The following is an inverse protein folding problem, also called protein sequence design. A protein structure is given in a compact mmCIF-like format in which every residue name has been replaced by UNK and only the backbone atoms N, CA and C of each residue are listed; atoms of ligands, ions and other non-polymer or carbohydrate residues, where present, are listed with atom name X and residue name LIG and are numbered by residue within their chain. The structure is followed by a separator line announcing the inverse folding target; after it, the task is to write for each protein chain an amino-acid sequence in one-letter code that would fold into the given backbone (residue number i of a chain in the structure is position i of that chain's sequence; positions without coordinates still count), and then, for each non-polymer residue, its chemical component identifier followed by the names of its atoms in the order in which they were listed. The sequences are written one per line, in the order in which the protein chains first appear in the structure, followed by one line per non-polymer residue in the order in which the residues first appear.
data_IF_026733706485
#
_entry.id   IF_026733706485
#
_cell.length_a   1.000
_cell.length_b   1.000
_cell.length_c   1.000
_cell.angle_alpha   90.00
_cell.angle_beta   90.00
_cell.angle_gamma   90.00
#
_symmetry.space_group_name_H-M   'P 1'
#
loop_
_entity.id
_entity.type
_entity.pdbx_description
1 polymer ?
#
# COMPACT_ATOMS: atom_id res chain seq x y z
N UNK A 1 -22.84 14.20 -14.99
CA UNK A 1 -23.20 13.84 -13.50
C UNK A 1 -21.48 13.80 -12.73
N UNK A 2 -21.17 14.49 -12.20
CA UNK A 2 -20.02 14.00 -11.73
C UNK A 2 -20.50 13.25 -9.99
N UNK A 3 -19.65 11.71 -10.30
CA UNK A 3 -20.00 10.52 -9.61
C UNK A 3 -19.09 10.58 -8.64
N UNK A 4 -18.01 11.69 -8.03
CA UNK A 4 -16.97 11.90 -7.13
C UNK A 4 -17.56 11.83 -5.76
N UNK A 5 -18.82 11.88 -5.33
CA UNK A 5 -19.00 12.36 -4.61
C UNK A 5 -20.54 11.57 -3.91
N UNK A 6 -21.07 10.69 -4.40
CA UNK A 6 -22.35 9.73 -4.10
C UNK A 6 -22.16 8.38 -3.37
N UNK A 7 -22.47 7.83 -2.90
CA UNK A 7 -22.54 6.05 -2.19
C UNK A 7 -23.53 5.49 -2.83
N UNK A 8 -23.32 4.18 -3.94
CA UNK A 8 -24.65 3.57 -4.51
C UNK A 8 -24.47 2.66 -3.61
N UNK A 9 -26.44 2.26 -3.59
CA UNK A 9 -25.91 0.60 -2.88
C UNK A 9 -24.86 -0.30 -3.45
N UNK A 10 -25.04 -1.59 -3.13
CA UNK A 10 -24.04 -2.60 -3.27
C UNK A 10 -24.45 -3.25 -4.90
N UNK A 11 -23.83 -3.18 -5.67
CA UNK A 11 -24.28 -3.73 -7.16
C UNK A 11 -23.39 -4.76 -7.59
N UNK A 12 -24.56 -5.70 -7.58
CA UNK A 12 -23.68 -7.39 -8.24
C UNK A 12 -22.52 -7.22 -8.91
N UNK A 13 -22.98 -6.21 -10.30
CA UNK A 13 -22.29 -6.23 -11.44
C UNK A 13 -21.10 -5.47 -11.14
N UNK A 14 -20.10 -5.18 -10.07
CA UNK A 14 -18.97 -4.82 -9.66
C UNK A 14 -18.09 -5.54 -9.67
N UNK A 15 -18.53 -7.27 -9.54
CA UNK A 15 -17.74 -7.92 -9.51
C UNK A 15 -17.29 -8.72 -10.79
N UNK A 16 -18.62 -8.57 -11.58
CA UNK A 16 -18.42 -8.50 -13.20
C UNK A 16 -16.82 -7.81 -13.97
N UNK A 17 -17.33 -6.33 -13.11
CA UNK A 17 -16.80 -5.49 -13.69
C UNK A 17 -14.80 -5.85 -13.43
N UNK A 18 -15.11 -6.22 -12.27
CA UNK A 18 -13.44 -6.62 -11.62
C UNK A 18 -13.00 -8.17 -12.73
N UNK A 19 -13.90 -8.93 -12.69
CA UNK A 19 -13.06 -10.38 -13.95
C UNK A 19 -13.21 -9.58 -15.17
N UNK A 20 -13.69 -8.95 -15.64
CA UNK A 20 -13.51 -8.26 -16.67
C UNK A 20 -12.03 -7.42 -16.75
N UNK A 21 -11.84 -6.68 -15.83
CA UNK A 21 -10.70 -5.94 -15.64
C UNK A 21 -9.41 -6.92 -15.46
N UNK A 22 -9.69 -7.57 -14.67
CA UNK A 22 -8.44 -8.73 -14.29
C UNK A 22 -8.17 -9.44 -15.59
N UNK A 23 -9.11 -9.69 -16.33
CA UNK A 23 -8.73 -10.18 -17.94
C UNK A 23 -8.00 -9.66 -18.37
N UNK A 24 -8.17 -8.35 -18.83
CA UNK A 24 -7.04 -7.41 -19.37
C UNK A 24 -5.59 -7.27 -19.18
N UNK A 25 -5.72 -7.31 -17.47
CA UNK A 25 -4.40 -7.04 -16.47
C UNK A 25 -3.38 -8.59 -16.64
N UNK A 26 -4.38 -9.56 -16.70
CA UNK A 26 -3.48 -10.91 -16.89
C UNK A 26 -2.21 -10.47 -18.25
N UNK A 27 -2.58 -10.52 -18.97
CA UNK A 27 -1.58 -10.20 -20.32
C UNK A 27 -0.31 -9.44 -19.74
N UNK A 28 -0.41 -8.42 -18.93
CA UNK A 28 0.29 -7.19 -18.74
C UNK A 28 1.30 -7.44 -17.80
N UNK A 29 1.15 -8.14 -16.50
CA UNK A 29 1.88 -9.08 -15.59
C UNK A 29 1.94 -10.22 -16.19
N UNK A 30 1.60 -11.36 -16.65
CA UNK A 30 1.66 -12.37 -16.86
C UNK A 30 2.22 -13.03 -15.73
N UNK A 31 3.49 -13.95 -15.71
CA UNK A 31 3.89 -14.56 -14.90
C UNK A 31 4.40 -13.37 -13.27
N UNK A 32 4.43 -12.81 -13.72
CA UNK A 32 4.88 -12.27 -12.59
C UNK A 32 3.69 -11.43 -11.63
N UNK A 33 2.55 -11.69 -12.06
CA UNK A 33 1.57 -11.48 -10.74
C UNK A 33 1.61 -12.84 -10.71
N UNK A 34 2.04 -12.26 -9.57
CA UNK A 34 1.66 -13.19 -8.22
C UNK A 34 0.22 -13.74 -7.78
N UNK A 35 -0.32 -12.55 -7.19
CA UNK A 35 -1.98 -12.66 -7.41
C UNK A 35 -2.91 -11.49 -8.10
N UNK A 36 -4.25 -11.39 -8.38
CA UNK A 36 -4.73 -10.55 -8.74
C UNK A 36 -6.34 -10.21 -8.19
N UNK A 37 -6.53 -9.25 -7.09
CA UNK A 37 -7.66 -9.56 -6.26
C UNK A 37 -8.32 -8.42 -6.07
N UNK A 38 -9.57 -8.42 -6.19
CA UNK A 38 -10.75 -7.69 -6.24
C UNK A 38 -10.60 -6.85 -4.67
N UNK A 39 -10.54 -5.68 -4.20
CA UNK A 39 -10.09 -5.46 -2.77
C UNK A 39 -11.07 -3.99 -2.58
N UNK A 40 -10.91 -3.20 -1.73
CA UNK A 40 -11.88 -2.20 -1.23
C UNK A 40 -13.07 -2.42 -1.13
N UNK A 41 -14.00 -1.41 -1.14
CA UNK A 41 -15.42 -1.62 -0.44
C UNK A 41 -16.50 -2.24 -1.55
N UNK A 42 -15.96 -2.20 -2.73
CA UNK A 42 -16.86 -2.92 -3.64
C UNK A 42 -16.85 -3.94 -4.06
N UNK A 43 -15.45 -4.28 -3.36
CA UNK A 43 -15.32 -6.33 -3.17
C UNK A 43 -16.31 -6.47 -1.80
N UNK A 44 -16.89 -6.21 -0.80
CA UNK A 44 -17.48 -6.41 0.08
C UNK A 44 -19.15 -6.48 -0.55
N UNK A 45 -19.84 -7.61 -0.60
CA UNK A 45 -21.34 -7.74 -0.32
C UNK A 45 -21.83 -6.79 0.62
N UNK A 46 -23.37 -6.16 -0.29
CA UNK A 46 -23.85 -5.41 0.59
C UNK A 46 -23.31 -3.87 1.48
N UNK A 47 -22.42 -3.52 0.92
CA UNK A 47 -21.56 -2.43 1.64
C UNK A 47 -21.76 -1.42 0.60
N UNK A 48 -22.89 -0.02 0.81
CA UNK A 48 -22.87 1.26 0.62
C UNK A 48 -21.63 1.96 -0.15
N UNK A 49 -20.76 1.63 -1.57
CA UNK A 49 -19.41 2.29 -1.77
C UNK A 49 -19.70 3.33 -2.88
N UNK A 50 -18.72 4.35 -3.38
CA UNK A 50 -18.63 4.62 -4.08
C UNK A 50 -18.25 3.84 -5.79
N UNK A 51 -18.99 3.66 -6.53
CA UNK A 51 -19.35 2.95 -7.63
C UNK A 51 -17.51 2.76 -8.77
N UNK A 52 -16.49 2.46 -7.94
CA UNK A 52 -14.92 2.87 -8.14
C UNK A 52 -14.86 1.08 -8.10
N UNK A 53 -14.18 0.37 -9.20
CA UNK A 53 -13.44 -0.88 -8.73
C UNK A 53 -12.15 -0.58 -8.24
N UNK A 54 -11.37 -0.95 -7.09
CA UNK A 54 -10.53 -0.71 -6.83
C UNK A 54 -9.81 -2.29 -6.93
N UNK A 55 -8.58 -2.56 -7.94
CA UNK A 55 -7.78 -3.74 -7.96
C UNK A 55 -6.63 -3.62 -7.49
N UNK A 56 -6.01 -4.92 -6.91
CA UNK A 56 -4.84 -4.98 -6.58
C UNK A 56 -3.97 -6.13 -7.37
N UNK A 57 -2.67 -5.94 -7.93
CA UNK A 57 -1.75 -7.21 -8.44
C UNK A 57 -0.77 -6.89 -7.32
N UNK A 58 -0.31 -8.09 -7.12
CA UNK A 58 0.63 -8.57 -6.11
C UNK A 58 1.67 -8.70 -7.02
N UNK A 59 3.42 -8.24 -7.30
CA UNK A 59 4.65 -8.65 -7.93
C UNK A 59 4.95 -9.28 -6.80
N UNK A 60 6.31 -9.64 -7.24
CA UNK A 60 7.57 -10.11 -6.28
C UNK A 60 8.09 -9.09 -5.68
N UNK A 61 8.51 -7.82 -6.59
CA UNK A 61 9.23 -6.77 -6.06
C UNK A 61 8.83 -5.26 -6.30
N UNK A 62 9.57 -4.16 -6.16
CA UNK A 62 9.00 -3.55 -6.80
C UNK A 62 10.41 -3.29 -7.64
N UNK A 63 11.27 -3.65 -7.64
CA UNK A 63 12.54 -4.00 -8.64
C UNK A 63 11.80 -4.12 -9.66
N UNK A 64 11.48 -3.20 -11.30
CA UNK A 64 11.40 -3.54 -11.81
C UNK A 64 9.44 -3.14 -12.35
N UNK A 65 8.91 -2.79 -11.56
CA UNK A 65 7.51 -2.43 -11.28
C UNK A 65 7.30 -1.01 -12.34
N UNK A 66 8.36 -0.72 -12.69
CA UNK A 66 7.59 0.93 -13.64
C UNK A 66 8.10 0.27 -15.13
N UNK A 67 8.44 -1.09 -15.64
CA UNK A 67 8.14 -1.84 -16.82
C UNK A 67 6.77 -2.17 -17.04
N UNK A 68 5.94 -1.94 -16.11
CA UNK A 68 4.11 -2.52 -16.20
C UNK A 68 3.62 -0.99 -16.67
N UNK A 69 3.91 -0.19 -16.44
CA UNK A 69 3.53 1.50 -17.08
C UNK A 69 3.17 1.49 -18.43
N UNK A 70 3.68 1.32 -19.18
CA UNK A 70 3.77 1.37 -20.22
C UNK A 70 2.28 0.19 -20.64
N UNK A 71 2.59 -0.92 -20.33
CA UNK A 71 1.33 -1.71 -20.86
C UNK A 71 -0.26 -1.29 -19.58
N UNK A 72 -0.06 -1.07 -18.53
CA UNK A 72 -1.12 -0.38 -17.78
C UNK A 72 -1.97 0.87 -18.47
N UNK A 73 -1.19 1.72 -18.91
CA UNK A 73 -1.42 3.06 -19.74
C UNK A 73 -1.75 2.52 -20.73
N UNK A 74 -1.54 1.38 -21.64
CA UNK A 74 -2.34 1.29 -23.27
C UNK A 74 -3.35 0.78 -22.83
N UNK A 75 -3.89 0.33 -21.89
CA UNK A 75 -5.40 -0.22 -21.57
C UNK A 75 -6.34 0.84 -21.00
N UNK A 76 -6.12 1.78 -20.95
CA UNK A 76 -6.39 3.21 -20.64
C UNK A 76 -5.90 3.68 -19.10
N UNK A 77 -4.89 3.19 -18.18
CA UNK A 77 -4.43 3.69 -17.36
C UNK A 77 -3.99 5.11 -17.24
N UNK A 78 -3.90 5.61 -16.22
CA UNK A 78 -2.84 7.05 -15.91
C UNK A 78 -2.34 6.57 -15.23
N UNK A 79 -1.15 6.00 -15.01
CA UNK A 79 -0.11 5.21 -14.78
C UNK A 79 0.86 6.39 -14.96
N UNK A 80 2.24 6.41 -13.81
CA UNK A 80 3.12 6.86 -14.30
C UNK A 80 4.10 6.13 -13.46
N UNK A 81 5.45 6.08 -13.50
CA UNK A 81 6.82 5.85 -12.87
C UNK A 81 6.77 5.67 -11.31
N UNK A 82 6.87 5.25 -10.70
CA UNK A 82 6.99 5.35 -9.56
C UNK A 82 8.31 5.84 -8.98
N UNK A 83 7.93 6.87 -8.26
CA UNK A 83 9.03 7.97 -8.04
C UNK A 83 9.75 6.52 -6.27
N UNK A 84 11.19 6.48 -6.15
CA UNK A 84 11.50 5.99 -4.85
C UNK A 84 10.58 4.72 -4.36
N UNK A 85 10.82 4.48 -2.92
CA UNK A 85 9.63 3.78 -2.60
C UNK A 85 8.45 4.02 -1.69
N UNK A 86 7.72 3.39 -2.47
CA UNK A 86 6.05 3.21 -2.02
C UNK A 86 5.11 1.79 -1.91
N UNK A 87 4.70 1.38 -1.09
CA UNK A 87 3.96 -0.06 -0.75
C UNK A 87 3.24 -0.50 -1.88
N UNK A 88 2.95 0.30 -2.84
CA UNK A 88 2.41 -0.07 -4.03
C UNK A 88 2.42 1.03 -5.11
N UNK A 89 2.67 0.95 -6.40
CA UNK A 89 2.15 2.00 -7.94
C UNK A 89 0.84 2.14 -8.06
N UNK A 90 0.44 3.19 -7.87
CA UNK A 90 -1.10 3.46 -8.16
C UNK A 90 -1.66 4.33 -9.18
N UNK A 91 -2.76 3.68 -10.28
CA UNK A 91 -3.17 4.07 -11.44
C UNK A 91 -4.99 4.61 -11.23
N UNK A 92 -5.07 5.32 -12.03
CA UNK A 92 -6.66 5.39 -12.29
C UNK A 92 -6.98 4.90 -13.52
N UNK A 93 -7.94 4.19 -14.14
CA UNK A 93 -8.85 4.44 -15.47
C UNK A 93 -10.19 5.00 -15.22
N UNK A 94 -10.32 5.38 -16.07
CA UNK A 94 -12.14 6.32 -16.52
C UNK A 94 -12.14 7.70 -16.43
N UNK A 95 -12.95 8.60 -17.23
CA UNK A 95 -13.36 9.88 -16.82
C UNK A 95 -14.80 9.90 -16.88
N UNK A 96 -15.74 9.64 -15.68
CA UNK A 96 -15.55 9.37 -14.42
C UNK A 96 -14.43 8.58 -14.04
N UNK A 97 -13.26 8.43 -12.95
CA UNK A 97 -12.91 7.24 -12.79
C UNK A 97 -13.60 6.14 -12.02
N UNK A 98 -13.94 4.97 -12.75
CA UNK A 98 -13.92 3.42 -12.67
C UNK A 98 -13.70 2.74 -12.16
N UNK A 99 -11.80 2.78 -12.12
CA UNK A 99 -11.11 1.86 -11.82
C UNK A 99 -9.79 2.34 -11.48
N UNK A 100 -9.74 2.02 -9.94
CA UNK A 100 -8.30 1.74 -8.99
C UNK A 100 -7.50 0.82 -9.03
N UNK A 101 -6.06 0.84 -9.91
CA UNK A 101 -5.33 -0.19 -10.07
C UNK A 101 -3.75 0.02 -8.76
N UNK A 102 -3.72 -1.08 -8.01
CA UNK A 102 -2.57 -1.02 -7.42
C UNK A 102 -1.90 -2.44 -7.86
N UNK A 103 -0.39 -2.00 -7.87
CA UNK A 103 0.52 -2.71 -8.15
C UNK A 103 1.40 -2.53 -6.74
N UNK A 104 1.00 -3.95 -5.96
CA UNK A 104 1.64 -4.18 -4.76
C UNK A 104 3.03 -5.41 -4.76
N UNK A 105 3.93 -4.87 -3.28
CA UNK A 105 4.95 -5.72 -3.71
C UNK A 105 5.08 -6.81 -2.50
N UNK A 106 5.44 -7.75 -2.92
CA UNK A 106 5.55 -8.84 -1.51
C UNK A 106 7.16 -8.75 -0.93
N UNK A 107 7.76 -7.72 -1.36
CA UNK A 107 9.03 -7.74 -0.74
C UNK A 107 8.83 -5.71 -0.02
N UNK A 108 8.16 -5.49 -0.26
CA UNK A 108 7.78 -3.87 0.54
C UNK A 108 6.64 -3.51 1.15
N UNK A 109 6.52 -2.96 2.42
CA UNK A 109 4.83 -2.65 2.85
C UNK A 109 3.82 -3.56 3.35
N UNK A 110 2.81 -3.16 3.91
CA UNK A 110 2.06 -4.33 4.20
C UNK A 110 0.96 -3.94 2.88
N UNK A 111 0.60 -2.87 2.37
CA UNK A 111 -0.41 -2.80 1.21
C UNK A 111 -1.46 -4.35 0.99
N UNK A 112 -1.02 -5.32 0.31
CA UNK A 112 -2.10 -6.17 0.02
C UNK A 112 -2.37 -7.02 1.21
N UNK A 113 -1.53 -7.58 2.41
CA UNK A 113 -2.35 -7.53 3.94
C UNK A 113 -3.71 -7.13 4.34
N UNK A 114 -3.17 -6.18 4.44
CA UNK A 114 -4.11 -4.83 4.86
C UNK A 114 -5.36 -4.65 4.27
N UNK A 115 -5.29 -4.82 2.45
CA UNK A 115 -6.48 -4.73 2.44
C UNK A 115 -7.03 -6.17 1.89
N UNK A 116 -6.55 -7.01 1.82
CA UNK A 116 -7.31 -8.75 1.61
C UNK A 116 -7.56 -8.58 3.05
N UNK A 117 -6.56 -8.66 4.39
CA UNK A 117 -7.18 -8.93 5.58
C UNK A 117 -8.52 -8.16 5.95
N UNK A 118 -8.61 -6.73 5.68
CA UNK A 118 -9.80 -5.65 5.97
C UNK A 118 -10.84 -6.78 5.14
N UNK A 119 -11.25 -6.96 3.68
CA UNK A 119 -11.92 -7.27 3.05
C UNK A 119 -12.90 -8.70 3.41
N UNK A 120 -11.41 -9.55 3.57
CA UNK A 120 -11.93 -10.83 4.08
C UNK A 120 -12.33 -11.20 5.88
N UNK A 121 -11.96 -10.06 6.51
CA UNK A 121 -12.85 -9.78 7.74
C UNK A 121 -14.61 -9.48 7.76
N UNK A 122 -14.44 -8.04 7.16
CA UNK A 122 -15.75 -7.64 6.71
C UNK A 122 -16.81 -9.05 5.76
N UNK A 123 -16.29 -9.83 4.81
CA UNK A 123 -16.82 -10.60 4.41
C UNK A 123 -17.30 -11.74 5.28
N UNK A 124 -15.98 -12.09 6.49
CA UNK A 124 -17.07 -12.89 7.29
C UNK A 124 -17.56 -12.45 8.83
N UNK A 125 -17.55 -11.00 8.84
CA UNK A 125 -18.22 -10.75 10.40
C UNK A 125 -19.42 -9.96 9.51
N UNK A 126 -20.81 -10.43 9.67
CA UNK A 126 -22.20 -9.67 9.38
C UNK A 126 -22.03 -8.15 10.07
N UNK A 127 -21.87 -8.27 11.45
CA UNK A 127 -22.16 -7.23 12.27
C UNK A 127 -20.66 -5.86 12.11
N UNK A 128 -19.24 -6.58 11.69
CA UNK A 128 -18.43 -5.49 11.43
C UNK A 128 -19.10 -4.87 9.61
N UNK A 129 -19.56 -5.49 9.25
CA UNK A 129 -19.75 -5.46 7.60
C UNK A 129 -20.37 -4.08 7.92
N UNK A 130 -21.69 -4.03 8.37
CA UNK A 130 -22.86 -3.82 9.25
C UNK A 130 -22.50 -2.13 9.65
N UNK A 131 -21.54 -2.33 10.77
CA UNK A 131 -20.80 -0.83 11.57
C UNK A 131 -20.01 0.21 10.13
N UNK A 132 -19.08 -0.46 9.45
CA UNK A 132 -18.79 -0.17 8.65
C UNK A 132 -19.49 0.71 7.65
N UNK A 133 -20.60 -0.21 7.02
CA UNK A 133 -21.84 0.63 6.30
C UNK A 133 -22.18 1.89 6.75
N UNK A 134 -23.16 1.75 7.93
CA UNK A 134 -23.35 2.30 8.90
C UNK A 134 -22.27 3.60 8.72
N UNK A 135 -21.37 3.64 9.03
CA UNK A 135 -20.09 4.55 9.30
C UNK A 135 -19.90 5.23 7.95
N UNK A 136 -19.86 4.81 7.19
CA UNK A 136 -20.08 5.35 5.48
C UNK A 136 -21.26 6.30 5.36
N UNK A 137 -22.20 5.67 5.42
CA UNK A 137 -23.45 6.79 5.58
C UNK A 137 -23.10 7.92 6.61
N UNK A 138 -22.79 7.51 7.79
CA UNK A 138 -22.94 8.89 8.80
C UNK A 138 -21.96 9.69 8.78
N UNK A 139 -20.50 9.60 7.65
CA UNK A 139 -19.46 10.36 7.11
C UNK A 139 -20.21 11.37 5.82
N UNK A 140 -21.61 11.06 5.02
CA UNK A 140 -22.09 12.02 4.13
C UNK A 140 -22.56 13.10 5.04
N UNK A 141 -21.55 14.34 4.61
CA UNK A 141 -22.33 15.62 4.96
C UNK A 141 -23.33 16.25 4.30
N UNK A 142 -24.62 16.65 5.00
CA UNK A 142 -25.87 17.14 3.90
C UNK A 142 -25.06 18.38 3.85
N UNK A 143 -25.75 19.10 2.58
CA UNK A 143 -25.26 20.86 2.36
C UNK A 143 -26.38 21.46 2.80
N UNK A 144 -26.34 22.66 2.65
CA UNK A 144 -26.95 23.68 3.15
C UNK A 144 -28.72 23.78 2.86
N UNK A 145 -28.38 23.02 1.76
CA UNK A 145 -29.99 22.48 0.93
C UNK A 145 -30.46 20.91 0.97
N UNK A 146 -30.01 20.73 2.23
CA UNK A 146 -30.76 19.33 2.88
C UNK A 146 -30.70 18.11 1.80
N UNK A 147 -29.65 18.47 0.88
CA UNK A 147 -29.74 17.05 -0.48
C UNK A 147 -28.03 16.91 0.52
N UNK A 148 -28.12 15.20 0.30
CA UNK A 148 -27.06 14.23 0.37
C UNK A 148 -25.92 14.29 0.12
N UNK A 149 -25.01 15.67 1.10
CA UNK A 149 -23.66 16.16 0.01
C UNK A 149 -22.41 15.14 0.35
N UNK A 150 -20.80 15.90 0.62
CA UNK A 150 -19.73 15.14 0.36
C UNK A 150 -19.55 14.19 1.28
N UNK A 151 -19.64 13.26 0.57
CA UNK A 151 -18.81 12.07 1.18
C UNK A 151 -17.19 11.84 1.52
N UNK A 152 -16.67 12.66 2.59
CA UNK A 152 -15.49 12.58 2.89
C UNK A 152 -14.45 11.18 3.23
N UNK A 153 -13.77 10.85 2.45
CA UNK A 153 -12.93 9.59 2.37
C UNK A 153 -11.73 9.25 3.79
N UNK A 154 -11.67 10.11 4.96
CA UNK A 154 -10.88 10.53 5.07
C UNK A 154 -10.61 10.88 6.58
N UNK A 155 -11.91 10.23 6.95
CA UNK A 155 -12.27 10.82 8.49
C UNK A 155 -11.27 10.40 9.58
N UNK A 156 -10.87 10.54 10.35
CA UNK A 156 -10.53 9.87 11.78
C UNK A 156 -11.24 8.86 12.18
N UNK A 157 -12.77 9.12 12.15
CA UNK A 157 -13.38 7.42 12.37
C UNK A 157 -13.22 6.61 11.74
N UNK A 158 -12.82 6.80 10.90
CA UNK A 158 -12.74 5.41 9.11
C UNK A 158 -11.27 5.03 9.83
N UNK A 159 -10.47 6.03 10.14
CA UNK A 159 -8.92 5.29 10.37
C UNK A 159 -9.15 4.37 11.17
N UNK A 160 -10.03 4.82 12.48
CA UNK A 160 -9.80 3.93 13.86
C UNK A 160 -10.45 2.63 12.99
N UNK A 161 -11.86 3.24 12.78
CA UNK A 161 -12.55 1.51 12.34
C UNK A 161 -11.60 0.26 11.95
N UNK A 162 -11.02 0.76 10.63
CA UNK A 162 -10.02 0.30 9.76
C UNK A 162 -8.81 -0.55 10.74
N UNK A 163 -8.16 0.00 11.32
CA UNK A 163 -7.40 -0.15 12.34
C UNK A 163 -7.67 -1.17 13.42
N UNK A 164 -9.09 -0.90 13.83
CA UNK A 164 -9.95 -2.06 14.87
C UNK A 164 -9.81 -3.42 14.06
N UNK A 165 -10.37 -3.29 12.70
CA UNK A 165 -10.88 -4.11 12.05
C UNK A 165 -9.39 -4.84 11.90
N UNK A 166 -8.13 -4.94 11.27
CA UNK A 166 -7.26 -4.80 10.90
C UNK A 166 -6.74 -6.09 12.06
N UNK A 167 -6.61 -5.22 13.32
CA UNK A 167 -5.93 -5.94 14.56
C UNK A 167 -7.12 -7.07 15.06
N UNK A 168 -8.52 -7.27 14.80
CA UNK A 168 -9.06 -8.44 15.01
C UNK A 168 -9.03 -9.24 13.83
N UNK A 169 -9.08 -9.02 13.24
CA UNK A 169 -8.55 -9.84 11.26
C UNK A 169 -6.67 -10.87 11.69
N UNK A 170 -6.26 -9.87 12.51
CA UNK A 170 -5.30 -10.43 13.57
C UNK A 170 -4.04 -10.00 13.04
N UNK A 171 -4.00 -8.88 12.09
CA UNK A 171 -2.87 -7.78 11.31
C UNK A 171 -2.09 -7.53 12.77
N UNK A 172 -1.00 -7.83 12.68
CA UNK A 172 0.28 -7.11 13.24
C UNK A 172 1.23 -6.38 12.20
N UNK A 173 1.22 -5.21 12.60
CA UNK A 173 2.05 -3.91 12.16
C UNK A 173 3.70 -4.67 12.78
N UNK A 174 4.08 -5.81 12.12
CA UNK A 174 5.51 -6.38 11.96
C UNK A 174 5.78 -7.65 10.60
N UNK A 175 6.04 -6.61 9.95
CA UNK A 175 6.91 -7.49 8.87
C UNK A 175 7.43 -6.09 7.77
N UNK A 176 8.23 -5.12 8.37
CA UNK A 176 8.91 -4.49 6.87
C UNK A 176 10.30 -5.52 6.64
N UNK A 177 10.59 -5.62 5.16
CA UNK A 177 11.16 -6.98 4.35
C UNK A 177 11.78 -8.26 5.50
N UNK A 178 10.81 -9.16 5.61
CA UNK A 178 10.96 -10.21 6.24
C UNK A 178 11.23 -10.96 4.63
N UNK A 179 12.21 -10.87 4.06
CA UNK A 179 13.09 -11.39 2.76
C UNK A 179 12.54 -12.85 3.38
N UNK A 180 11.69 -13.34 2.00
CA UNK A 180 11.66 -15.38 2.34
C UNK A 180 12.55 -15.91 2.86
N UNK A 181 12.60 -17.25 3.11
CA UNK A 181 13.24 -18.15 3.78
C UNK A 181 14.49 -18.51 2.41
N UNK A 182 15.46 -18.01 2.62
CA UNK A 182 16.71 -19.18 1.26
C UNK A 182 16.20 -19.85 0.80
N UNK A 183 15.66 -19.95 -0.73
CA UNK A 183 15.73 -21.49 -1.39
C UNK A 183 16.87 -21.91 -1.14
N UNK A 184 17.32 -23.13 -0.52
CA UNK A 184 18.40 -23.94 -0.46
C UNK A 184 19.13 -24.04 -2.03
N UNK A 185 20.09 -22.65 -1.84
CA UNK A 185 21.02 -22.89 -3.64
C UNK A 185 20.77 -21.98 -3.66
N UNK A 186 20.08 -20.48 -3.18
CA UNK A 186 20.46 -19.18 -3.61
C UNK A 186 22.21 -18.66 -2.90
N UNK A 187 22.68 -18.29 -4.31
CA UNK A 187 24.11 -17.55 -3.71
C UNK A 187 23.68 -16.78 -2.52
N UNK A 188 24.54 -17.11 -1.15
CA UNK A 188 24.74 -15.64 -0.27
C UNK A 188 24.84 -14.17 -0.92
N UNK A 189 23.63 -13.49 -0.78
CA UNK A 189 23.60 -12.46 -0.83
C UNK A 189 25.35 -11.80 0.10
N UNK A 190 25.77 -10.69 -0.41
CA UNK A 190 26.92 -10.73 0.72
C UNK A 190 25.78 -10.19 1.74
N UNK A 191 26.52 -10.56 2.95
CA UNK A 191 26.52 -9.90 4.25
C UNK A 191 26.76 -9.02 4.59
N UNK A 192 26.16 -7.90 4.26
CA UNK A 192 26.54 -6.15 4.58
C UNK A 192 25.99 -6.25 5.46
N UNK A 193 26.54 -5.50 6.63
CA UNK A 193 25.84 -5.01 8.00
C UNK A 193 25.53 -3.58 7.71
N UNK A 194 24.49 -3.36 8.59
CA UNK A 194 24.48 -1.78 9.02
C UNK A 194 25.16 -1.57 10.49
N UNK A 195 26.21 -0.56 10.33
CA UNK A 195 26.94 -0.10 11.64
C UNK A 195 26.52 0.82 12.62
N UNK A 196 25.60 1.55 12.17
CA UNK A 196 24.99 2.52 12.63
C UNK A 196 23.77 2.49 11.71
N UNK A 197 22.36 3.52 12.59
CA UNK A 197 21.07 4.10 12.33
C UNK A 197 20.77 4.99 12.79
N UNK A 198 20.54 6.40 12.51
CA UNK A 198 19.85 7.69 12.52
C UNK A 198 18.79 7.86 11.91
N UNK A 199 17.95 8.41 13.14
CA UNK A 199 16.27 8.21 12.66
C UNK A 199 16.46 10.02 12.77
N UNK A 200 16.24 10.78 11.09
CA UNK A 200 16.36 12.02 10.70
C UNK A 200 15.07 13.01 10.67
N UNK A 201 14.08 13.09 11.29
CA UNK A 201 12.60 13.83 10.84
C UNK A 201 11.63 12.97 11.11
N UNK A 202 11.60 11.72 11.87
CA UNK A 202 11.01 10.92 12.25
C UNK A 202 10.69 9.94 11.04
N UNK A 203 11.13 10.02 10.24
CA UNK A 203 10.73 8.93 8.93
C UNK A 203 12.61 8.77 7.94
N UNK A 204 13.35 9.74 8.06
CA UNK A 204 14.86 9.53 7.25
C UNK A 204 15.56 8.69 7.83
N UNK A 205 15.70 7.48 7.76
CA UNK A 205 16.86 7.03 8.32
C UNK A 205 18.38 7.17 7.10
N UNK A 206 19.33 7.67 7.76
CA UNK A 206 20.57 7.76 7.52
C UNK A 206 21.30 6.14 7.73
N UNK A 207 21.92 5.67 6.85
CA UNK A 207 22.39 4.19 7.28
C UNK A 207 23.88 4.33 7.13
N UNK A 208 24.84 3.76 7.90
CA UNK A 208 25.94 3.37 7.44
C UNK A 208 26.48 2.37 7.68
N UNK A 209 27.32 1.77 6.86
CA UNK A 209 27.67 0.57 6.33
C UNK A 209 28.94 -0.08 6.84
N UNK A 210 29.25 -1.67 6.79
CA UNK A 210 30.27 -2.09 6.94
C UNK A 210 31.62 -1.47 6.02
N UNK A 211 30.79 -1.50 5.26
CA UNK A 211 32.30 -1.02 3.80
C UNK A 211 32.14 0.54 4.51
N UNK A 212 31.69 1.32 5.18
CA UNK A 212 32.09 3.23 5.23
C UNK A 212 31.12 3.70 4.26
N UNK A 213 30.50 3.21 3.25
CA UNK A 213 29.38 3.74 2.86
C UNK A 213 28.35 4.22 3.62
N UNK A 214 27.49 6.05 3.38
CA UNK A 214 26.55 5.90 4.04
C UNK A 214 25.38 5.96 2.49
N UNK A 215 24.23 5.73 3.24
CA UNK A 215 22.99 5.68 2.33
C UNK A 215 21.64 5.84 2.93
N UNK A 216 20.65 6.54 2.57
CA UNK A 216 19.39 7.53 2.92
C UNK A 216 17.89 6.69 2.94
N UNK A 217 17.03 6.29 3.56
CA UNK A 217 15.68 5.76 3.39
C UNK A 217 14.86 6.52 3.80
N UNK A 218 13.99 6.69 2.91
CA UNK A 218 12.86 7.94 3.37
C UNK A 218 11.62 6.71 3.33
N UNK A 219 11.38 6.50 4.97
CA UNK A 219 10.08 5.71 5.53
C UNK A 219 8.74 6.16 5.17
N UNK A 220 8.62 7.68 4.39
CA UNK A 220 7.39 8.35 4.65
C UNK A 220 6.86 7.53 2.91
N UNK A 221 7.48 6.93 2.15
CA UNK A 221 6.80 5.94 1.27
C UNK A 221 6.22 5.15 1.94
N UNK A 222 7.35 4.05 2.28
CA UNK A 222 7.00 2.50 3.32
C UNK A 222 6.14 2.62 4.11
N UNK A 223 6.11 3.63 4.79
CA UNK A 223 5.10 3.56 5.97
C UNK A 223 4.15 4.85 6.28
N UNK A 224 3.31 4.47 5.28
CA UNK A 224 1.95 5.67 5.98
C UNK A 224 1.27 4.40 7.00
N UNK A 225 1.17 5.53 8.44
CA UNK A 225 0.24 5.23 9.11
C UNK A 225 1.32 5.45 11.05
N UNK A 226 0.95 7.00 11.46
CA UNK A 226 1.05 7.44 12.12
C UNK A 226 2.08 6.85 13.88
N UNK A 227 2.76 6.53 13.31
CA UNK A 227 3.89 6.08 14.39
C UNK A 227 5.32 7.03 14.09
N UNK A 228 5.08 7.57 15.25
CA UNK A 228 6.68 8.42 15.67
C UNK A 228 7.30 7.47 15.93
N UNK A 229 8.30 7.46 14.44
CA UNK A 229 9.40 6.07 14.44
C UNK A 229 10.21 6.79 15.89
N UNK A 230 10.08 6.49 16.93
CA UNK A 230 11.11 7.32 17.97
C UNK A 230 12.85 7.11 17.62
N UNK A 231 13.33 6.50 18.56
CA UNK A 231 14.63 5.87 18.39
C UNK A 231 14.64 4.30 17.42
N UNK A 232 15.63 4.36 17.04
CA UNK A 232 15.68 2.97 16.35
C UNK A 232 17.33 2.52 16.61
N UNK A 233 17.42 1.21 16.62
CA UNK A 233 18.52 0.70 16.90
C UNK A 233 19.52 -0.52 15.48
N UNK A 234 20.34 -0.96 15.55
CA UNK A 234 20.80 -2.05 14.76
C UNK A 234 21.01 -3.74 15.71
N UNK A 235 20.35 -4.14 15.66
CA UNK A 235 20.10 -5.79 16.26
C UNK A 235 20.26 -6.49 15.17
N UNK A 236 21.02 -7.61 15.37
CA UNK A 236 21.62 -9.17 14.43
C UNK A 236 20.81 -9.24 13.06
N UNK A 237 21.23 -7.76 11.99
CA UNK A 237 21.10 -8.11 10.88
C UNK A 237 19.61 -7.13 9.83
N UNK A 238 18.83 -6.66 11.39
CA UNK A 238 18.06 -5.87 11.38
C UNK A 238 18.02 -4.60 12.19
N UNK A 239 17.27 -3.29 11.48
CA UNK A 239 16.77 -2.04 12.19
C UNK A 239 15.75 -2.02 12.92
N UNK A 240 15.97 -2.09 14.29
CA UNK A 240 14.72 -2.01 15.32
C UNK A 240 14.48 -0.50 15.74
N UNK A 241 13.02 -0.37 15.68
CA UNK A 241 12.39 0.58 16.65
C UNK A 241 11.59 0.62 18.14
N UNK A 242 12.14 1.19 18.79
CA UNK A 242 11.29 1.31 20.43
C UNK A 242 9.63 1.14 19.57
N UNK A 243 9.16 1.59 19.02
CA UNK A 243 7.44 0.78 18.49
C UNK A 243 7.51 -0.79 18.56
N UNK A 244 8.56 -1.39 18.18
CA UNK A 244 8.68 -2.93 17.93
C UNK A 244 8.47 -3.29 16.44
N UNK A 245 8.34 -2.12 15.96
CA UNK A 245 8.89 -2.10 14.48
C UNK A 245 10.35 -2.85 13.78
N UNK A 246 10.94 -3.41 13.24
CA UNK A 246 12.00 -3.88 12.22
C UNK A 246 11.96 -4.14 10.57
N UNK A 247 13.24 -3.56 10.65
CA UNK A 247 13.47 -3.67 8.90
C UNK A 247 14.91 -4.48 9.10
N UNK A 248 14.94 -5.37 7.58
CA UNK A 248 15.86 -5.97 7.22
C UNK A 248 17.01 -5.06 6.65
N UNK A 249 18.19 -5.42 7.07
CA UNK A 249 19.39 -4.97 6.44
C UNK A 249 19.23 -4.86 5.04
N UNK A 250 19.23 -5.94 4.87
CA UNK A 250 19.26 -6.20 2.90
C UNK A 250 18.01 -5.56 2.33
N UNK A 251 17.12 -5.20 2.86
CA UNK A 251 15.99 -4.87 2.11
C UNK A 251 16.60 -2.74 2.26
N UNK A 252 17.16 -2.53 3.23
CA UNK A 252 17.57 -1.16 3.72
C UNK A 252 18.34 -0.86 2.92
N UNK A 253 19.49 -1.17 3.00
CA UNK A 253 20.81 -1.84 1.38
C UNK A 253 20.41 -1.56 0.57
N UNK A 254 19.19 -2.02 -0.12
CA UNK A 254 18.78 -2.34 -1.24
C UNK A 254 17.99 -1.21 -1.95
N UNK A 255 17.53 -0.28 -1.02
CA UNK A 255 16.54 1.11 -1.00
C UNK A 255 17.70 1.93 -0.92
N UNK A 256 18.54 2.11 -0.24
CA UNK A 256 19.27 3.05 0.03
C UNK A 256 20.81 3.38 -0.98
N UNK A 257 20.93 2.17 -2.02
CA UNK A 257 21.62 2.23 -2.79
C UNK A 257 21.25 2.23 -4.42
N UNK A 258 19.68 2.34 -4.44
CA UNK A 258 19.39 1.81 -6.25
C UNK A 258 19.25 3.39 -6.74
N UNK A 259 20.05 3.35 -7.40
CA UNK A 259 20.27 4.52 -8.24
C UNK A 259 18.65 5.05 -9.01
N UNK A 260 17.61 4.72 -9.00
CA UNK A 260 16.57 4.89 -9.31
C UNK A 260 15.96 5.61 -7.67
N UNK A 261 16.70 5.70 -6.80
CA UNK A 261 16.13 5.81 -5.89
C UNK A 261 16.63 7.94 -5.55
N UNK A 262 15.56 8.41 -5.29
CA UNK A 262 16.13 9.61 -5.13
C UNK A 262 16.74 10.35 -4.28
N UNK A 263 17.72 11.15 -4.30
CA UNK A 263 18.15 11.71 -3.49
C UNK A 263 17.13 12.45 -2.58
N UNK A 264 17.27 12.33 -1.00
CA UNK A 264 16.73 12.99 -0.45
C UNK A 264 16.65 14.28 -0.64
N UNK A 265 15.90 15.37 -0.55
CA UNK A 265 15.35 16.85 -0.61
C UNK A 265 16.98 16.82 -0.50
N UNK A 266 18.18 17.73 -0.21
CA UNK A 266 19.19 18.18 0.06
C UNK A 266 18.22 19.49 1.01
N UNK A 267 18.35 19.69 2.23
CA UNK A 267 18.02 20.39 2.72
C UNK A 267 18.92 21.97 2.39
N UNK A 268 18.17 23.08 2.01
CA UNK A 268 18.33 24.51 1.06
C UNK A 268 18.21 25.09 0.10
N UNK A 269 17.51 24.99 -0.39
CA UNK A 269 17.84 26.97 -0.37
C UNK A 269 16.57 27.66 -0.83
N UNK A 270 16.41 28.37 0.63
CA UNK A 270 15.33 29.68 0.22
C UNK A 270 13.71 29.15 1.49
#
# INVERSE_FOLDING_TARGET
MDYSFYLAPYDPAWKSKFEAEKSQLQPIFGPAALEIEHIGSTAIEGIPSKPIIDIAVMIESIRGVNRFVDGVAAIGYDASPLPGVHERLFARKGDPVEYHLSIAFSDVGSFWERQIMFRDYLRSSASARQEYAQLKVSTIRRDSSGRDGQYGEDGEAKTDFVERILRLAGFQQCQLYRGRPTREGARPRPKRSVTSVVVRDGYLLELTFDDGKVGSVDLRGIIKLHSDFGTARVADGTVEWDCGTSADVGGLYAAATDPCYPPTPEDGTA
#
